data_IF_149645620732
#
_entry.id   IF_149645620732
#
_cell.length_a   1.000
_cell.length_b   1.000
_cell.length_c   1.000
_cell.angle_alpha   90.00
_cell.angle_beta   90.00
_cell.angle_gamma   90.00
#
_symmetry.space_group_name_H-M   'P 1'
#
loop_
_entity.id
_entity.type
_entity.pdbx_description
1 polymer ?
#
# COMPACT_ATOMS: atom_id res chain seq x y z
N UNK A 1 0.89 -12.85 -18.14
CA UNK A 1 1.31 -12.72 -19.38
C UNK A 1 2.32 -13.27 -20.27
N UNK A 2 2.52 -13.44 -22.06
CA UNK A 2 3.02 -14.13 -22.90
C UNK A 2 4.39 -13.39 -23.04
N UNK A 3 5.19 -14.46 -23.37
CA UNK A 3 6.51 -13.62 -23.76
C UNK A 3 6.16 -12.32 -25.07
N UNK A 4 5.23 -12.72 -25.96
CA UNK A 4 4.81 -12.01 -27.46
C UNK A 4 4.52 -11.11 -26.63
N UNK A 5 3.78 -10.65 -25.36
CA UNK A 5 2.99 -9.50 -24.34
C UNK A 5 3.71 -8.41 -23.84
N UNK A 6 4.80 -9.11 -23.30
CA UNK A 6 5.91 -8.63 -22.57
C UNK A 6 6.84 -7.98 -23.86
N UNK A 7 7.52 -8.43 -24.81
CA UNK A 7 8.33 -8.15 -25.60
C UNK A 7 7.28 -6.83 -26.02
N UNK A 8 6.01 -6.71 -26.98
CA UNK A 8 5.57 -5.54 -26.71
C UNK A 8 5.71 -4.57 -26.19
N UNK A 9 5.04 -4.78 -25.04
CA UNK A 9 5.67 -3.68 -23.44
C UNK A 9 7.07 -3.34 -23.48
N UNK A 10 8.01 -4.04 -23.45
CA UNK A 10 9.29 -3.79 -23.57
C UNK A 10 9.54 -2.31 -25.19
N UNK A 11 9.09 -2.80 -26.11
CA UNK A 11 9.14 -2.42 -27.61
C UNK A 11 8.20 -1.15 -27.84
N UNK A 12 7.19 -0.97 -27.20
CA UNK A 12 6.59 0.20 -27.05
C UNK A 12 6.83 1.88 -25.84
N UNK A 13 7.49 1.03 -24.96
CA UNK A 13 7.74 2.06 -24.24
C UNK A 13 9.13 1.53 -23.47
N UNK A 14 10.06 3.08 -22.93
CA UNK A 14 11.10 2.72 -22.67
C UNK A 14 11.50 3.36 -21.09
N UNK A 15 10.53 3.35 -20.00
CA UNK A 15 10.77 3.68 -18.65
C UNK A 15 10.82 2.73 -18.07
N UNK A 16 10.28 1.68 -18.23
CA UNK A 16 10.62 0.51 -17.18
C UNK A 16 10.55 -0.86 -17.84
N UNK A 17 11.03 -1.91 -17.38
CA UNK A 17 10.94 -3.41 -17.81
C UNK A 17 9.93 -4.08 -17.53
N UNK A 18 9.58 -4.85 -18.70
CA UNK A 18 8.91 -6.38 -18.66
C UNK A 18 9.24 -7.16 -18.11
N UNK A 19 8.98 -7.98 -17.50
CA UNK A 19 9.35 -9.71 -17.59
C UNK A 19 8.39 -10.40 -17.06
N UNK A 20 8.95 -12.21 -17.00
CA UNK A 20 8.34 -13.38 -16.28
C UNK A 20 8.36 -12.74 -14.72
N UNK A 21 7.33 -12.95 -13.98
CA UNK A 21 6.97 -12.89 -12.52
C UNK A 21 6.33 -13.59 -12.15
N UNK A 22 6.18 -14.36 -10.95
CA UNK A 22 5.22 -15.31 -10.46
C UNK A 22 3.26 -14.60 -10.76
N UNK A 23 3.45 -13.95 -10.69
CA UNK A 23 2.02 -12.51 -10.51
C UNK A 23 1.68 -12.80 -12.61
N UNK A 24 2.80 -12.81 -13.09
CA UNK A 24 2.21 -12.17 -14.63
C UNK A 24 2.35 -13.81 -15.03
N UNK A 25 2.87 -14.98 -14.41
CA UNK A 25 2.53 -16.35 -14.70
C UNK A 25 1.42 -17.25 -14.35
N UNK A 26 0.49 -16.50 -13.63
CA UNK A 26 -1.00 -16.90 -13.23
C UNK A 26 -1.80 -17.13 -14.20
N UNK A 27 -3.21 -17.48 -14.41
CA UNK A 27 -4.01 -17.43 -14.96
C UNK A 27 -5.19 -15.94 -14.94
N UNK A 28 -5.21 -15.33 -15.50
CA UNK A 28 -6.00 -14.33 -15.11
C UNK A 28 -7.04 -14.58 -13.56
N UNK A 29 -7.95 -15.94 -13.98
CA UNK A 29 -8.59 -16.09 -12.73
C UNK A 29 -7.89 -16.58 -11.56
N UNK A 30 -6.54 -16.61 -11.17
CA UNK A 30 -5.93 -16.55 -10.21
C UNK A 30 -5.82 -15.34 -9.83
N UNK A 31 -4.91 -14.62 -10.90
CA UNK A 31 -4.66 -13.43 -10.09
C UNK A 31 -5.64 -12.22 -9.28
N UNK A 32 -7.07 -12.73 -10.23
CA UNK A 32 -8.60 -11.77 -9.15
C UNK A 32 -8.50 -12.35 -7.87
N UNK A 33 -7.95 -13.57 -7.57
CA UNK A 33 -7.97 -13.87 -6.15
C UNK A 33 -7.26 -12.80 -4.94
N UNK A 34 -6.54 -12.53 -5.03
CA UNK A 34 -5.59 -11.51 -4.43
C UNK A 34 -5.48 -10.24 -5.09
N UNK A 35 -6.16 -9.98 -6.25
CA UNK A 35 -6.53 -8.53 -6.60
C UNK A 35 -7.80 -7.75 -6.93
N UNK A 36 -8.60 -7.22 -5.98
CA UNK A 36 -9.74 -7.37 -6.16
C UNK A 36 -10.38 -6.98 -7.28
N UNK A 37 -11.67 -6.56 -7.13
CA UNK A 37 -12.12 -5.71 -7.97
C UNK A 37 -12.32 -4.13 -7.44
N UNK A 38 -12.14 -3.35 -7.99
CA UNK A 38 -11.95 -1.75 -7.93
C UNK A 38 -13.28 -1.91 -6.70
N UNK A 39 -13.13 -1.45 -5.47
CA UNK A 39 -14.63 -0.31 -4.92
C UNK A 39 -14.57 1.23 -5.73
N UNK A 40 -15.69 1.60 -6.06
CA UNK A 40 -15.97 2.99 -6.91
C UNK A 40 -15.47 3.78 -6.07
N UNK A 41 -14.47 4.86 -6.35
CA UNK A 41 -14.36 5.84 -6.12
C UNK A 41 -15.44 6.77 -5.27
N UNK A 42 -16.10 6.45 -5.79
CA UNK A 42 -17.75 7.38 -5.59
C UNK A 42 -18.20 7.39 -4.40
N UNK A 43 -17.69 6.39 -3.34
CA UNK A 43 -18.18 6.39 -1.50
C UNK A 43 -16.64 7.42 -0.94
N UNK A 44 -16.27 8.29 -1.62
CA UNK A 44 -15.27 9.42 -0.94
C UNK A 44 -15.99 11.00 -0.96
N UNK A 45 -17.17 11.11 -0.40
CA UNK A 45 -17.84 12.28 -1.35
C UNK A 45 -17.74 13.25 -0.24
N UNK A 46 -16.93 13.27 1.27
CA UNK A 46 -16.73 14.36 2.44
C UNK A 46 -14.88 14.34 2.77
N UNK A 47 -14.45 14.44 1.82
CA UNK A 47 -12.96 14.66 2.33
C UNK A 47 -13.07 15.83 2.90
N UNK A 48 -12.62 16.33 3.80
CA UNK A 48 -11.64 17.17 4.31
C UNK A 48 -9.99 16.86 4.37
N UNK A 49 -9.97 17.60 2.76
CA UNK A 49 -8.37 17.72 2.53
C UNK A 49 -8.14 19.26 3.78
N UNK A 50 -7.01 18.36 4.32
CA UNK A 50 -6.27 19.44 5.65
C UNK A 50 -5.31 19.82 4.78
N UNK A 51 -6.11 21.45 4.45
CA UNK A 51 -4.41 22.14 4.01
C UNK A 51 -3.70 22.29 5.09
N UNK A 52 -2.88 21.37 5.01
CA UNK A 52 -1.27 21.57 5.35
C UNK A 52 -0.90 22.63 5.07
N UNK A 53 -1.33 23.90 5.39
CA UNK A 53 -0.56 25.05 5.06
C UNK A 53 1.29 24.82 5.58
N UNK A 54 1.75 23.89 4.84
CA UNK A 54 3.16 23.60 4.88
C UNK A 54 3.96 24.64 4.11
N UNK A 55 4.59 25.86 4.78
CA UNK A 55 5.73 27.09 4.78
C UNK A 55 7.37 26.02 3.86
N UNK A 56 6.97 24.99 3.93
CA UNK A 56 8.51 23.95 3.47
C UNK A 56 7.64 23.98 2.05
N UNK A 57 8.74 24.54 0.93
CA UNK A 57 8.70 23.76 -0.12
C UNK A 57 9.19 22.75 -0.49
N UNK A 58 8.43 21.96 -1.32
CA UNK A 58 8.53 20.68 -1.31
C UNK A 58 9.87 19.91 -2.62
N UNK A 59 10.60 19.19 -2.46
CA UNK A 59 11.86 18.95 -2.99
C UNK A 59 11.71 18.25 -4.43
N UNK A 60 12.29 18.27 -5.61
CA UNK A 60 11.96 17.63 -6.45
C UNK A 60 12.23 15.91 -6.16
N UNK A 61 12.88 15.58 -5.04
CA UNK A 61 13.10 14.36 -4.28
C UNK A 61 13.21 14.03 -3.17
N UNK A 62 12.21 13.02 -2.82
CA UNK A 62 12.22 13.02 -0.92
C UNK A 62 11.95 10.98 -0.89
N UNK A 63 12.39 10.70 0.13
CA UNK A 63 12.06 9.01 0.36
C UNK A 63 11.98 8.94 1.87
N UNK A 64 11.31 8.84 2.54
CA UNK A 64 10.77 8.62 4.17
C UNK A 64 11.71 7.75 4.75
N UNK A 65 12.09 6.44 4.10
CA UNK A 65 12.70 5.16 4.18
C UNK A 65 14.62 5.90 4.68
N UNK A 66 14.64 7.00 3.74
CA UNK A 66 16.10 8.01 4.37
C UNK A 66 16.20 8.91 4.90
N UNK A 67 14.76 9.53 5.27
CA UNK A 67 14.50 10.68 6.67
C UNK A 67 14.32 9.52 7.97
N UNK A 68 13.99 8.41 7.92
CA UNK A 68 13.48 7.19 9.08
C UNK A 68 14.12 6.02 8.87
N UNK A 69 15.21 6.04 8.55
CA UNK A 69 15.66 4.21 8.21
C UNK A 69 15.64 3.09 9.36
N UNK A 70 15.10 3.55 10.34
CA UNK A 70 14.86 3.18 11.75
C UNK A 70 13.35 2.40 11.44
N UNK A 71 12.75 3.30 11.07
CA UNK A 71 11.07 2.90 11.08
C UNK A 71 11.04 2.37 9.88
N UNK A 72 11.29 1.80 8.68
CA UNK A 72 11.10 1.12 7.41
C UNK A 72 10.40 -0.19 8.15
N UNK A 73 9.18 -0.64 7.46
CA UNK A 73 8.66 -2.19 7.62
C UNK A 73 9.19 -2.84 6.10
N UNK A 74 9.54 -4.25 6.81
CA UNK A 74 10.06 -4.99 5.67
C UNK A 74 8.71 -5.21 4.62
N UNK A 75 9.16 -5.75 3.53
CA UNK A 75 8.35 -6.17 2.98
C UNK A 75 7.50 -7.21 2.80
N UNK A 76 5.75 -7.56 2.73
CA UNK A 76 5.32 -8.49 3.03
C UNK A 76 4.65 -9.38 1.85
N UNK A 77 3.82 -10.52 2.11
CA UNK A 77 3.38 -11.12 0.82
C UNK A 77 1.88 -11.76 1.54
N UNK A 78 0.75 -10.92 0.84
CA UNK A 78 -0.71 -11.03 1.22
C UNK A 78 -0.79 -12.58 0.50
N UNK A 79 -0.13 -13.59 -0.30
CA UNK A 79 -0.57 -15.06 -0.85
C UNK A 79 -1.86 -14.48 -1.58
N UNK A 80 -2.78 -15.87 -1.32
CA UNK A 80 -3.90 -15.52 -2.49
C UNK A 80 -4.79 -14.78 -1.49
N UNK A 81 -4.87 -13.70 -0.85
CA UNK A 81 -5.90 -12.90 -0.12
C UNK A 81 -5.99 -11.72 -0.90
N UNK A 82 -7.11 -11.13 -0.85
CA UNK A 82 -7.02 -9.75 -1.62
C UNK A 82 -7.04 -8.55 0.09
N UNK A 83 -6.13 -9.16 0.97
CA UNK A 83 -5.62 -8.39 2.03
C UNK A 83 -4.86 -7.02 1.69
N UNK A 84 -4.44 -6.62 0.43
CA UNK A 84 -3.46 -5.08 0.17
C UNK A 84 -3.89 -4.33 0.81
N UNK A 85 -4.95 -3.88 1.11
CA UNK A 85 -5.30 -3.00 2.24
C UNK A 85 -5.13 -2.61 3.89
N UNK A 86 -5.28 -4.10 4.15
CA UNK A 86 -4.67 -4.41 5.48
C UNK A 86 -3.19 -4.41 5.51
N UNK A 87 -2.46 -4.41 4.83
CA UNK A 87 -0.99 -4.29 4.81
C UNK A 87 -0.69 -3.68 4.60
N UNK A 88 -1.09 -2.46 3.34
CA UNK A 88 -0.88 -1.27 2.89
C UNK A 88 -0.66 -0.15 4.50
N UNK A 89 -1.69 -0.51 5.32
CA UNK A 89 -2.73 0.56 6.71
C UNK A 89 -1.62 0.00 7.30
N UNK A 90 -1.25 -1.44 7.77
CA UNK A 90 -0.47 -2.00 8.50
C UNK A 90 0.44 -1.43 9.03
N UNK A 91 1.49 -1.45 7.83
CA UNK A 91 2.51 -1.08 7.28
C UNK A 91 2.86 0.77 7.73
N UNK A 92 1.75 1.74 7.32
CA UNK A 92 1.66 2.83 7.15
C UNK A 92 1.53 2.97 8.89
N UNK A 93 0.28 2.50 9.34
CA UNK A 93 0.65 2.55 10.68
C UNK A 93 1.58 2.14 11.70
N UNK A 94 2.71 1.30 10.99
CA UNK A 94 3.96 1.03 12.06
C UNK A 94 4.83 1.99 11.68
N UNK A 95 5.24 2.42 10.51
CA UNK A 95 6.33 3.29 10.17
C UNK A 95 6.10 5.15 10.90
N UNK A 96 4.83 5.28 11.27
CA UNK A 96 3.88 6.06 11.68
C UNK A 96 4.30 6.61 13.20
N UNK A 97 4.03 5.07 13.74
CA UNK A 97 4.39 5.03 15.17
C UNK A 97 5.75 5.39 15.43
N UNK A 98 6.63 4.59 14.87
CA UNK A 98 8.16 4.53 15.47
C UNK A 98 8.53 6.22 15.01
N UNK A 99 7.85 6.46 13.86
CA UNK A 99 7.96 8.03 13.21
C UNK A 99 7.75 9.30 14.39
N UNK A 100 6.85 8.99 15.25
CA UNK A 100 6.18 9.34 16.52
C UNK A 100 6.84 9.45 17.54
N UNK A 101 7.61 8.42 17.55
CA UNK A 101 8.71 7.64 19.28
C UNK A 101 9.10 6.45 18.45
N UNK A 102 10.47 6.72 18.59
CA UNK A 102 11.45 5.55 18.24
C UNK A 102 11.46 4.29 19.26
N UNK A 103 10.58 4.13 20.29
CA UNK A 103 10.36 3.44 21.32
C UNK A 103 9.56 1.96 20.11
N UNK A 104 8.55 2.19 19.61
CA UNK A 104 8.02 1.67 18.81
C UNK A 104 8.90 1.30 17.19
N UNK A 105 10.09 1.50 16.86
CA UNK A 105 11.08 0.71 16.19
C UNK A 105 10.76 -0.92 16.33
N UNK A 106 10.98 -1.80 14.61
CA UNK A 106 10.45 -2.42 14.65
C UNK A 106 9.08 -3.28 15.13
N UNK A 107 8.58 -2.67 15.84
CA UNK A 107 7.10 -2.60 15.60
C UNK A 107 6.13 -2.71 14.68
N UNK A 108 5.47 -4.04 14.63
CA UNK A 108 4.40 -4.72 13.42
C UNK A 108 3.25 -4.71 13.86
N UNK A 109 2.14 -4.15 13.03
CA UNK A 109 1.23 -4.06 13.50
C UNK A 109 0.65 -5.11 12.41
N UNK A 110 -0.28 -6.51 12.92
CA UNK A 110 -0.94 -7.18 12.64
C UNK A 110 -1.99 -7.26 11.23
N UNK A 111 -1.34 -7.43 10.29
CA UNK A 111 -1.98 -7.54 9.25
C UNK A 111 -3.29 -8.83 9.34
N UNK A 112 -2.96 -9.50 9.85
CA UNK A 112 -3.87 -10.80 10.12
C UNK A 112 -5.12 -10.35 10.92
N UNK A 113 -4.71 -9.81 12.09
CA UNK A 113 -5.97 -9.16 12.65
C UNK A 113 -7.02 -7.85 12.58
N UNK A 114 -6.04 -7.33 11.56
CA UNK A 114 -6.76 -5.96 11.21
C UNK A 114 -7.52 -6.69 9.79
N UNK A 115 -7.42 -7.37 8.88
CA UNK A 115 -8.15 -8.54 8.13
C UNK A 115 -9.33 -9.23 8.58
N UNK A 116 -9.03 -10.13 9.78
CA UNK A 116 -9.61 -11.08 9.75
C UNK A 116 -11.02 -10.16 10.38
N UNK A 117 -10.20 -9.55 11.53
CA UNK A 117 -11.25 -8.89 12.68
C UNK A 117 -12.26 -7.72 12.37
N UNK A 118 -11.84 -7.02 10.98
CA UNK A 118 -12.49 -6.09 10.07
C UNK A 118 -14.37 -6.22 10.11
N UNK A 119 -15.26 -5.33 10.82
CA UNK A 119 -16.36 -5.51 10.11
C UNK A 119 -16.68 -4.57 8.98
N UNK A 120 -15.81 -3.26 8.86
CA UNK A 120 -15.82 -2.42 7.66
C UNK A 120 -15.73 -2.60 6.36
N UNK A 121 -14.91 -4.08 6.12
CA UNK A 121 -13.98 -4.73 5.04
C UNK A 121 -14.47 -6.37 4.34
N UNK A 122 -14.21 -6.17 3.30
CA UNK A 122 -14.46 -8.15 3.00
C UNK A 122 -13.79 -9.11 3.33
N UNK A 123 -12.49 -8.69 4.02
CA UNK A 123 -11.74 -9.58 4.42
C UNK A 123 -10.70 -9.98 3.38
N UNK A 124 -10.46 -11.47 3.07
CA UNK A 124 -10.06 -11.63 1.47
C UNK A 124 -10.93 -11.33 0.41
N UNK A 125 -11.79 -10.69 0.73
CA UNK A 125 -12.61 -10.03 -0.90
C UNK A 125 -12.30 -8.63 -1.12
N UNK A 126 -11.45 -8.32 -0.31
CA UNK A 126 -11.41 -6.83 -0.27
C UNK A 126 -11.36 -5.86 0.75
N UNK A 127 -11.24 -4.46 0.49
CA UNK A 127 -11.37 -4.00 1.73
C UNK A 127 -11.05 -2.05 1.46
N UNK A 128 -11.15 -1.13 1.44
CA UNK A 128 -10.03 0.09 1.76
C UNK A 128 -9.26 0.32 2.96
N UNK A 129 -8.37 1.10 2.94
CA UNK A 129 -7.13 1.44 4.13
C UNK A 129 -7.85 2.68 4.80
N UNK A 130 -8.63 2.97 4.21
CA UNK A 130 -9.99 4.53 4.98
C UNK A 130 -10.92 3.37 5.85
N UNK A 131 -11.74 2.77 5.13
CA UNK A 131 -12.69 1.95 6.03
C UNK A 131 -12.09 1.38 7.34
N UNK A 132 -10.68 0.38 7.10
CA UNK A 132 -9.89 -0.18 8.21
C UNK A 132 -9.63 0.77 8.99
N UNK A 133 -9.09 1.68 8.86
CA UNK A 133 -8.44 2.82 9.78
C UNK A 133 -9.59 3.45 10.61
N UNK A 134 -10.76 4.04 9.86
CA UNK A 134 -11.80 4.37 10.62
C UNK A 134 -12.27 2.76 11.89
N UNK A 135 -12.36 1.67 11.61
CA UNK A 135 -12.74 0.76 12.17
C UNK A 135 -11.51 0.58 13.19
N UNK A 136 -10.14 0.43 12.89
CA UNK A 136 -9.14 0.31 14.19
C UNK A 136 -9.13 1.64 14.83
N UNK A 137 -9.36 2.90 14.68
CA UNK A 137 -9.81 3.83 15.95
C UNK A 137 -10.82 3.57 16.66
N UNK A 138 -12.03 2.72 16.39
CA UNK A 138 -12.68 2.12 17.24
C UNK A 138 -12.46 0.95 18.47
N UNK A 139 -12.10 -0.23 17.24
CA UNK A 139 -11.82 -1.25 17.68
C UNK A 139 -10.04 -1.60 18.12
N UNK A 140 -9.00 -1.18 17.57
CA UNK A 140 -8.08 -1.54 17.83
C UNK A 140 -7.67 -2.63 16.60
N UNK A 141 -6.32 -2.86 17.23
CA UNK A 141 -5.14 -3.72 15.98
C UNK A 141 -4.10 -4.78 17.38
N UNK A 142 -4.03 -5.71 17.42
CA UNK A 142 -2.86 -6.56 17.69
C UNK A 142 -1.38 -6.03 16.77
N UNK A 143 -0.41 -6.63 17.47
CA UNK A 143 0.85 -6.71 16.88
C UNK A 143 0.82 -8.11 15.62
N UNK A 144 1.69 -8.14 15.02
CA UNK A 144 1.87 -9.13 14.11
C UNK A 144 2.77 -10.12 15.03
N UNK A 145 3.75 -10.55 16.04
CA UNK A 145 3.98 -11.33 16.90
C UNK A 145 2.79 -11.83 17.78
N UNK A 146 1.96 -11.36 17.92
CA UNK A 146 0.56 -11.70 18.73
C UNK A 146 0.01 -13.01 17.58
N UNK A 147 -0.47 -12.22 16.67
CA UNK A 147 -1.00 -12.82 15.30
C UNK A 147 -0.69 -12.52 14.33
N UNK A 148 0.42 -14.09 13.52
CA UNK A 148 1.35 -14.00 12.01
C UNK A 148 -0.05 -13.85 11.19
N UNK A 149 0.73 -13.76 10.08
CA UNK A 149 -0.20 -13.76 9.09
C UNK A 149 -0.27 -15.35 8.53
N UNK A 150 -1.82 -15.51 8.11
CA UNK A 150 -1.97 -16.73 7.82
C UNK A 150 -3.18 -16.82 6.87
N UNK A 151 -3.79 -15.56 6.80
CA UNK A 151 -4.77 -15.28 5.47
C UNK A 151 -5.88 -15.96 6.13
N UNK A 152 -6.13 -16.43 7.24
CA UNK A 152 -7.32 -16.70 7.52
C UNK A 152 -8.59 -15.93 8.13
N UNK A 153 -9.67 -16.15 7.80
CA UNK A 153 -10.93 -15.28 7.82
C UNK A 153 -11.53 -15.28 9.18
N UNK A 154 -10.86 -16.05 10.12
CA UNK A 154 -11.66 -16.44 11.51
C UNK A 154 -10.69 -15.02 12.36
N UNK A 155 -11.63 -14.19 13.16
CA UNK A 155 -11.37 -13.25 14.09
C UNK A 155 -10.99 -13.92 15.13
N UNK A 156 -10.04 -13.66 16.10
CA UNK A 156 -9.68 -14.30 16.92
C UNK A 156 -8.96 -12.92 18.34
N UNK A 157 -9.46 -13.12 19.37
CA UNK A 157 -9.10 -12.10 20.55
C UNK A 157 -7.82 -13.07 21.68
N UNK A 158 -7.43 -13.85 20.99
CA UNK A 158 -6.28 -14.66 21.49
C UNK A 158 -4.63 -14.85 20.30
N UNK A 159 -3.88 -14.46 21.12
CA UNK A 159 -2.46 -14.44 20.09
C UNK A 159 -2.31 -15.96 19.95
N UNK A 160 -0.90 -15.97 19.02
CA UNK A 160 -0.91 -17.33 18.86
C UNK A 160 -0.48 -18.46 19.77
N UNK A 161 0.50 -17.54 20.97
CA UNK A 161 1.16 -18.33 22.21
C UNK A 161 -0.42 -18.41 23.05
N UNK A 162 -1.40 -18.23 23.31
CA UNK A 162 -2.66 -18.27 23.97
C UNK A 162 -2.91 -17.51 24.71
N UNK A 163 -2.12 -16.27 24.87
CA UNK A 163 -2.62 -14.63 25.54
C UNK A 163 -3.22 -14.01 24.71
N UNK A 164 -4.18 -12.78 25.56
CA UNK A 164 -5.24 -12.00 25.07
C UNK A 164 -4.24 -11.48 24.01
N UNK A 165 -4.98 -10.92 23.50
CA UNK A 165 -4.30 -9.65 22.18
C UNK A 165 -4.75 -8.33 23.42
N UNK A 166 -3.31 -8.01 23.13
CA UNK A 166 -3.46 -6.09 23.59
C UNK A 166 -3.41 -5.37 21.96
N UNK A 167 -4.57 -4.42 22.51
CA UNK A 167 -5.42 -3.46 21.53
C UNK A 167 -4.57 -2.85 21.13
N UNK A 168 -3.98 -1.59 19.72
CA UNK A 168 -3.37 -0.27 19.55
C UNK A 168 -4.34 0.27 18.38
N UNK A 169 -4.46 1.36 18.86
CA UNK A 169 -5.63 2.24 17.98
C UNK A 169 -4.80 3.52 16.96
N UNK A 170 -5.20 4.05 16.15
CA UNK A 170 -5.22 4.70 15.20
C UNK A 170 -6.28 6.41 15.57
N UNK A 171 -5.44 7.21 15.71
CA UNK A 171 -5.81 8.86 15.42
C UNK A 171 -5.44 9.24 14.53
N UNK A 172 -6.38 10.97 14.06
CA UNK A 172 -6.18 11.64 13.03
C UNK A 172 -6.07 10.63 11.36
N UNK A 173 -7.10 10.26 11.24
CA UNK A 173 -7.72 9.51 9.54
C UNK A 173 -7.06 10.81 8.97
N UNK A 174 -6.65 11.10 8.08
CA UNK A 174 -6.45 12.20 7.14
C UNK A 174 -6.60 11.30 5.66
N UNK A 175 -7.13 12.36 4.25
CA UNK A 175 -7.23 11.90 3.19
C UNK A 175 -6.47 12.69 2.07
N UNK A 176 -5.58 12.46 1.13
CA UNK A 176 -5.59 13.58 0.19
C UNK A 176 -5.61 12.98 -0.80
N UNK A 177 -5.79 14.28 -1.93
CA UNK A 177 -6.81 14.08 -3.52
C UNK A 177 -5.77 14.18 -4.12
N UNK A 178 -4.43 14.53 -4.00
CA UNK A 178 -3.59 15.06 -4.88
C UNK A 178 -2.59 14.87 -4.59
N UNK A 179 -1.06 14.71 -5.94
CA UNK A 179 0.22 14.66 -5.59
C UNK A 179 0.39 15.53 -4.62
N UNK A 180 0.45 16.71 -4.51
CA UNK A 180 0.75 17.59 -3.57
C UNK A 180 0.58 17.44 -2.30
N UNK A 181 -0.91 17.19 -1.60
CA UNK A 181 -1.16 16.95 -0.66
C UNK A 181 -0.33 15.11 0.10
N UNK A 182 -0.21 14.09 -0.76
CA UNK A 182 0.41 13.05 -0.37
C UNK A 182 1.95 13.29 -0.45
N UNK A 183 2.43 14.17 -1.23
CA UNK A 183 3.86 14.39 -0.96
C UNK A 183 4.01 15.15 0.67
N UNK A 184 3.16 16.43 1.14
CA UNK A 184 3.23 17.12 1.97
C UNK A 184 2.58 15.92 3.46
N UNK A 185 1.96 15.21 3.25
CA UNK A 185 2.28 14.12 4.29
C UNK A 185 2.93 13.17 4.85
N UNK A 186 3.56 12.61 3.45
CA UNK A 186 5.04 11.54 3.79
C UNK A 186 6.05 12.49 3.81
N UNK A 187 6.24 14.16 3.94
CA UNK A 187 7.37 15.04 4.69
C UNK A 187 7.02 15.45 6.27
N UNK A 188 5.80 15.06 6.48
CA UNK A 188 5.02 15.48 7.48
C UNK A 188 4.78 14.52 8.62
N UNK A 189 4.79 12.84 8.33
CA UNK A 189 4.64 11.80 8.77
C UNK A 189 5.09 10.91 8.27
N UNK A 190 5.51 10.38 7.37
CA UNK A 190 6.69 9.53 7.31
C UNK A 190 4.91 8.90 6.02
N UNK A 191 4.90 7.33 5.73
CA UNK A 191 4.30 6.75 4.83
C UNK A 191 3.05 7.01 4.27
N UNK A 192 2.66 6.94 3.25
CA UNK A 192 0.65 7.12 3.43
C UNK A 192 -0.10 5.57 2.56
N UNK A 193 -0.85 5.25 2.43
CA UNK A 193 -1.40 4.35 1.57
C UNK A 193 -2.31 4.89 0.43
N UNK A 194 -2.10 4.10 -0.49
CA UNK A 194 -3.13 4.58 -2.34
C UNK A 194 -3.16 3.70 -2.39
N UNK A 195 -4.94 3.65 -3.11
CA UNK A 195 -5.39 2.61 -3.91
C UNK A 195 -5.19 2.90 -5.25
N UNK A 196 -4.43 1.71 -6.00
CA UNK A 196 -4.31 1.75 -7.64
C UNK A 196 -5.14 0.64 -8.12
N UNK A 197 -5.22 1.07 -9.43
CA UNK A 197 -5.85 0.75 -10.51
C UNK A 197 -5.00 -0.90 -11.08
N UNK A 198 -4.94 -1.98 -11.01
CA UNK A 198 -4.27 -2.61 -11.41
C UNK A 198 -4.15 -3.31 -12.88
N UNK A 199 -3.43 -3.06 -13.79
CA UNK A 199 -3.73 -3.30 -15.45
C UNK A 199 -2.76 -4.68 -15.70
N UNK A 200 -3.17 -5.35 -16.69
CA UNK A 200 -2.29 -6.25 -16.89
C UNK A 200 -1.20 -6.37 -16.93
N UNK A 201 -0.54 -5.33 -17.52
CA UNK A 201 0.70 -5.32 -17.87
C UNK A 201 1.63 -5.20 -16.41
N UNK A 202 1.14 -4.50 -15.34
CA UNK A 202 1.54 -4.31 -13.78
C UNK A 202 2.39 -5.31 -13.80
N UNK A 203 1.17 -6.85 -13.60
CA UNK A 203 1.78 -8.07 -13.33
C UNK A 203 2.93 -8.69 -13.59
N UNK A 204 3.73 -8.05 -14.76
CA UNK A 204 5.24 -8.19 -15.27
C UNK A 204 6.05 -7.29 -14.83
N UNK A 205 5.82 -6.22 -13.67
CA UNK A 205 6.80 -5.34 -13.25
C UNK A 205 7.95 -5.62 -12.83
N UNK A 206 9.16 -5.37 -13.40
CA UNK A 206 10.15 -5.97 -13.16
C UNK A 206 11.35 -4.77 -12.71
N UNK A 207 11.17 -3.58 -13.60
CA UNK A 207 12.24 -2.46 -12.56
C UNK A 207 11.86 -1.21 -13.81
N UNK A 208 11.98 -0.03 -13.31
CA UNK A 208 11.89 1.35 -14.27
C UNK A 208 10.43 2.33 -13.26
N UNK A 209 9.81 3.12 -14.18
CA UNK A 209 8.93 3.99 -13.82
C UNK A 209 7.48 3.25 -14.57
N UNK A 210 6.82 2.74 -13.90
CA UNK A 210 5.66 1.83 -14.62
C UNK A 210 4.83 2.98 -15.16
N UNK A 211 4.81 2.84 -16.27
CA UNK A 211 3.88 3.45 -17.16
C UNK A 211 2.55 2.67 -18.05
N UNK A 212 1.30 2.56 -17.99
CA UNK A 212 0.60 1.54 -18.20
C UNK A 212 0.66 1.39 -20.11
N UNK A 213 1.08 0.27 -20.29
CA UNK A 213 0.90 -0.05 -21.77
C UNK A 213 0.49 -0.44 -22.43
N UNK A 214 0.30 -1.69 -21.82
CA UNK A 214 -0.80 -3.06 -22.34
C UNK A 214 -1.38 -3.39 -21.14
N UNK A 215 -3.31 -4.40 -22.36
CA UNK A 215 -3.82 -5.10 -21.26
C UNK A 215 -5.59 -3.96 -20.83
N UNK A 216 -6.22 -4.78 -20.12
CA UNK A 216 -6.92 -3.97 -19.33
C UNK A 216 -6.62 -3.86 -18.10
N UNK A 217 -8.00 -3.37 -17.50
CA UNK A 217 -7.80 -3.51 -16.07
C UNK A 217 -8.08 -4.76 -15.01
N UNK A 218 -7.31 -5.38 -14.62
CA UNK A 218 -7.77 -6.62 -13.71
C UNK A 218 -7.96 -6.58 -12.43
N UNK A 219 -8.10 -5.42 -11.66
CA UNK A 219 -8.42 -5.34 -10.22
C UNK A 219 -7.81 -3.85 -9.95
N UNK A 220 -7.92 -3.43 -8.63
CA UNK A 220 -7.32 -2.57 -7.45
C UNK A 220 -6.39 -3.48 -6.57
N UNK A 221 -5.11 -2.96 -6.59
CA UNK A 221 -4.10 -2.91 -5.07
C UNK A 221 -4.16 -1.83 -4.74
N UNK A 222 -3.97 -1.57 -3.44
CA UNK A 222 -3.50 -0.52 -1.99
C UNK A 222 -2.14 -0.72 -1.57
N UNK A 223 -1.24 0.41 -1.87
CA UNK A 223 0.24 0.10 -1.89
C UNK A 223 0.37 1.50 -0.32
N UNK A 224 1.80 1.30 -0.09
CA UNK A 224 2.38 2.31 0.77
C UNK A 224 3.01 3.02 -0.01
N UNK A 225 2.82 4.28 -0.33
CA UNK A 225 3.49 5.48 -0.75
C UNK A 225 4.43 6.17 0.04
N UNK A 226 6.00 6.17 -0.23
CA UNK A 226 6.89 6.48 0.71
C UNK A 226 7.96 7.28 0.83
N UNK A 227 8.03 8.07 -0.85
CA UNK A 227 8.44 8.78 -1.34
C UNK A 227 8.25 9.13 -2.88
N UNK A 228 9.08 9.80 -3.87
CA UNK A 228 9.04 10.76 -5.03
C UNK A 228 10.33 11.07 -5.60
N UNK A 229 10.30 11.25 -6.63
CA UNK A 229 11.29 11.68 -7.71
C UNK A 229 11.25 12.03 -8.92
N UNK A 230 11.90 12.71 -9.52
CA UNK A 230 11.99 13.11 -10.97
C UNK A 230 13.34 12.07 -11.82
N UNK A 231 13.04 11.61 -13.09
CA UNK A 231 13.58 11.39 -14.07
C UNK A 231 13.06 11.86 -15.63
N UNK A 232 14.61 13.32 -15.66
CA UNK A 232 14.37 14.09 -16.82
C UNK A 232 12.77 15.06 -16.67
N UNK A 233 11.84 15.05 -17.41
CA UNK A 233 10.56 15.60 -16.48
C UNK A 233 9.52 14.44 -16.41
N UNK A 234 9.53 13.06 -16.14
CA UNK A 234 8.80 12.38 -15.59
C UNK A 234 8.94 12.53 -14.27
N UNK A 235 8.19 12.72 -13.48
CA UNK A 235 7.58 12.75 -11.46
C UNK A 235 7.21 11.60 -11.50
N UNK A 236 7.72 10.58 -10.80
CA UNK A 236 7.02 9.19 -9.86
C UNK A 236 7.25 8.72 -8.49
N UNK A 237 6.80 8.36 -8.26
CA UNK A 237 6.51 7.61 -7.18
C UNK A 237 6.82 6.68 -6.65
N UNK A 238 7.40 6.19 -5.22
CA UNK A 238 8.00 5.30 -4.98
C UNK A 238 7.51 4.83 -4.22
N UNK A 239 7.18 3.37 -4.34
CA UNK A 239 6.03 2.45 -3.65
C UNK A 239 6.56 1.02 -3.04
N UNK A 240 6.00 0.91 -1.89
CA UNK A 240 5.98 -0.81 -1.62
C UNK A 240 4.55 -1.10 -1.98
N UNK A 241 4.53 -3.04 -2.42
CA UNK A 241 3.87 -3.71 -2.72
C UNK A 241 3.27 -4.52 -1.66
N UNK A 242 2.45 -5.78 -1.60
CA UNK A 242 2.30 -6.57 -0.65
C UNK A 242 2.74 -8.18 -1.59
N UNK A 243 3.39 -8.01 -2.56
CA UNK A 243 3.34 -9.37 -2.92
C UNK A 243 4.65 -10.10 -3.55
N UNK A 244 5.06 -10.11 -1.92
CA UNK A 244 6.46 -10.40 -1.55
C UNK A 244 7.52 -10.19 -2.39
N UNK A 245 8.93 -10.47 -2.32
CA UNK A 245 10.38 -9.70 -2.44
C UNK A 245 10.99 -10.17 -3.91
N UNK A 246 9.87 -10.99 -3.97
CA UNK A 246 10.63 -12.19 -5.85
C UNK A 246 9.30 -11.35 -6.75
N UNK A 247 8.90 -10.27 -6.66
CA UNK A 247 8.07 -9.23 -7.61
C UNK A 247 8.99 -7.83 -7.26
N UNK A 248 9.08 -7.70 -8.87
CA UNK A 248 9.30 -6.00 -8.76
C UNK A 248 10.50 -5.63 -8.78
N UNK A 249 10.81 -4.79 -7.61
CA UNK A 249 12.08 -4.23 -7.42
C UNK A 249 12.30 -4.85 -5.98
N UNK A 250 12.48 -6.20 -5.55
CA UNK A 250 12.55 -6.89 -4.41
C UNK A 250 11.01 -6.16 -3.30
N UNK A 251 9.80 -6.18 -3.93
CA UNK A 251 8.59 -5.89 -3.78
C UNK A 251 8.10 -4.23 -3.64
N UNK A 252 8.99 -3.91 -4.41
CA UNK A 252 9.31 -2.05 -4.20
C UNK A 252 8.85 -1.50 -5.65
N UNK A 253 8.34 -0.51 -6.32
CA UNK A 253 8.09 -0.03 -7.20
C UNK A 253 8.09 1.02 -7.52
N UNK A 254 8.29 1.66 -8.71
CA UNK A 254 7.94 3.55 -9.11
C UNK A 254 6.99 3.37 -10.47
N UNK A 255 6.54 4.40 -10.27
CA UNK A 255 5.12 4.67 -10.98
C UNK A 255 4.68 5.96 -11.27
N UNK A 256 4.79 6.25 -12.38
CA UNK A 256 4.69 7.87 -13.39
C UNK A 256 3.13 8.67 -12.30
N UNK A 257 3.24 9.67 -11.95
CA UNK A 257 2.26 10.86 -11.55
C UNK A 257 1.19 10.47 -12.17
N UNK A 258 -0.24 10.51 -11.61
CA UNK A 258 -1.26 10.32 -12.46
C UNK A 258 -1.82 8.77 -12.61
N UNK A 259 -0.92 8.36 -13.15
CA UNK A 259 -1.02 6.73 -13.56
C UNK A 259 -1.66 6.18 -12.58
N UNK A 260 -2.63 5.45 -13.20
CA UNK A 260 -3.24 3.74 -12.56
C UNK A 260 -4.01 4.96 -11.63
N UNK A 261 -4.31 5.59 -11.56
CA UNK A 261 -5.11 6.92 -10.48
C UNK A 261 -4.43 6.98 -9.12
N UNK A 262 -3.22 6.23 -8.71
CA UNK A 262 -2.67 6.38 -7.79
C UNK A 262 -2.63 7.22 -6.57
N UNK A 263 -2.72 8.49 -7.27
CA UNK A 263 -2.60 9.96 -6.45
C UNK A 263 -4.14 10.20 -6.49
N UNK A 264 -5.14 9.83 -6.49
CA UNK A 264 -6.47 10.02 -6.28
C UNK A 264 -6.74 10.22 -4.81
N UNK A 265 -6.16 9.41 -4.30
CA UNK A 265 -7.05 9.54 -2.36
C UNK A 265 -5.61 8.34 -2.03
N UNK A 266 -4.55 8.96 -1.23
CA UNK A 266 -3.81 8.96 -0.48
C UNK A 266 -4.53 8.64 0.88
N UNK A 267 -4.67 7.72 2.51
CA UNK A 267 -4.80 7.69 3.59
C UNK A 267 -3.67 7.68 4.04
N UNK A 268 -3.20 8.43 5.28
CA UNK A 268 -2.37 8.48 6.65
C UNK A 268 -3.44 8.49 7.44
N UNK A 269 -3.08 7.92 8.52
CA UNK A 269 -3.45 7.62 10.28
C UNK A 269 -2.26 7.58 11.34
N UNK A 270 -2.50 8.18 12.70
CA UNK A 270 -1.35 8.46 13.56
C UNK A 270 -1.89 7.11 14.34
N UNK A 271 -0.50 6.75 14.68
CA UNK A 271 -1.61 5.51 15.72
C UNK A 271 -1.13 6.45 16.98
N UNK A 272 -2.29 6.00 18.29
CA UNK A 272 -1.99 6.12 19.46
C UNK A 272 -1.07 5.70 20.26
N UNK A 273 -0.87 6.41 21.69
CA UNK A 273 0.47 6.11 21.97
C UNK A 273 -0.75 4.61 23.21
#
# INVERSE_FOLDING_TARGET
>A
MTQEEIDYVNSHQSLWIAGHTWVSSMKLREAKVFIPESEPISHYSSIQSENLSQTVPIPATYMANATWPVCVTPIQNQGGCSASYAFAATAVMSERACIRSIRYAGVLYSSQNAMACSTTTSQCSGGTAYNLFNWIQQNGIGLANCQAWTGSTTCSDICDNGTPVTLFYVNNIVQFSNSTGIQNAIMAGGAVTSSMTVYKDFTSYISGIYVWTYGGPIGSQTVKIFGWGVNGSTNYWVCSNSWGTSWGMQGYFQIQFGQCKIDLLGVGASAMN
#
